data_IF_644839570016
#
_entry.id   IF_644839570016
#
_cell.length_a   1.000
_cell.length_b   1.000
_cell.length_c   1.000
_cell.angle_alpha   90.00
_cell.angle_beta   90.00
_cell.angle_gamma   90.00
#
_symmetry.space_group_name_H-M   'P 1'
#
loop_
_entity.id
_entity.type
_entity.pdbx_description
1 polymer ?
#
# COMPACT_ATOMS: atom_id res chain seq x y z
N UNK A 1 3.67 5.21 26.41
CA UNK A 1 2.62 5.69 26.17
C UNK A 1 3.34 6.42 24.59
N UNK A 2 4.60 6.97 24.69
CA UNK A 2 5.25 7.31 23.61
C UNK A 2 5.77 6.66 22.59
N UNK A 3 5.70 5.69 23.21
CA UNK A 3 6.47 4.61 21.89
C UNK A 3 5.26 3.97 20.61
N UNK A 4 3.81 3.65 21.07
CA UNK A 4 2.80 3.43 20.49
C UNK A 4 2.90 4.39 19.58
N UNK A 5 2.92 6.09 19.80
CA UNK A 5 2.77 6.88 18.72
C UNK A 5 3.97 7.05 18.21
N UNK A 6 4.80 6.60 18.07
CA UNK A 6 6.14 7.01 16.72
C UNK A 6 5.53 5.51 16.05
N UNK A 7 5.02 4.29 16.47
CA UNK A 7 5.05 3.19 15.16
C UNK A 7 3.69 3.74 14.50
N UNK A 8 2.56 4.41 15.17
CA UNK A 8 1.79 4.88 14.55
C UNK A 8 2.07 6.15 13.16
N UNK A 9 3.15 6.54 13.46
CA UNK A 9 4.08 7.43 12.29
C UNK A 9 4.84 6.97 11.44
N UNK A 10 5.46 5.68 12.13
CA UNK A 10 6.29 4.96 10.99
C UNK A 10 5.51 4.13 9.75
N UNK A 11 4.38 3.90 10.57
CA UNK A 11 3.18 2.65 9.76
C UNK A 11 2.38 3.79 8.96
N UNK A 12 2.05 4.81 9.35
CA UNK A 12 1.59 5.57 8.26
C UNK A 12 2.24 6.62 7.50
N UNK A 13 3.36 6.67 7.25
CA UNK A 13 4.03 6.63 6.18
C UNK A 13 4.63 5.44 5.63
N UNK A 14 5.00 4.23 6.02
CA UNK A 14 5.00 3.18 4.74
C UNK A 14 3.88 2.53 4.49
N UNK A 15 2.71 3.06 4.70
CA UNK A 15 1.04 3.37 4.16
C UNK A 15 0.84 3.86 2.58
N UNK A 16 2.05 5.29 3.09
CA UNK A 16 1.73 5.94 1.82
C UNK A 16 2.31 5.34 0.88
N UNK A 17 3.34 4.82 0.97
CA UNK A 17 4.23 3.63 0.11
C UNK A 17 3.81 2.49 -0.80
N UNK A 18 2.35 2.26 -0.36
CA UNK A 18 1.67 1.09 -0.88
C UNK A 18 1.10 1.54 -2.09
N UNK A 19 0.81 2.97 -2.46
CA UNK A 19 -0.14 3.81 -3.28
C UNK A 19 -0.12 4.98 -3.30
N UNK A 20 1.19 4.92 -4.45
CA UNK A 20 1.83 5.75 -5.05
C UNK A 20 0.93 6.84 -4.61
N UNK A 21 1.87 8.61 -4.30
CA UNK A 21 1.39 9.81 -4.24
C UNK A 21 1.27 10.47 -5.45
N UNK A 22 -0.41 11.11 -5.78
CA UNK A 22 -0.45 11.76 -6.40
C UNK A 22 -0.42 13.27 -5.55
N UNK A 23 -0.08 14.04 -6.59
CA UNK A 23 -0.08 15.50 -6.17
C UNK A 23 -1.31 16.26 -6.22
N UNK A 24 -2.14 16.18 -5.38
CA UNK A 24 -3.34 17.13 -5.38
C UNK A 24 -3.28 18.24 -5.80
N UNK A 25 -2.55 19.17 -4.99
CA UNK A 25 -2.47 20.51 -4.83
C UNK A 25 -2.93 21.59 -6.43
N UNK A 26 -2.74 20.87 -7.37
CA UNK A 26 -3.60 21.16 -8.59
C UNK A 26 -4.50 20.76 -8.99
N UNK A 27 -5.69 19.96 -8.03
CA UNK A 27 -6.65 19.01 -8.15
C UNK A 27 -7.45 19.81 -6.84
N UNK A 28 -8.33 20.92 -6.92
CA UNK A 28 -8.50 21.73 -5.96
C UNK A 28 -10.15 21.23 -5.98
N UNK A 29 -10.60 20.08 -6.95
CA UNK A 29 -11.80 19.42 -6.47
C UNK A 29 -11.31 17.77 -5.74
N UNK A 30 -10.52 17.77 -4.95
CA UNK A 30 -10.50 16.08 -4.84
C UNK A 30 -11.60 16.87 -3.28
N UNK A 31 -10.87 17.80 -2.25
CA UNK A 31 -10.97 18.19 -1.04
C UNK A 31 -13.04 18.34 -1.36
N UNK A 32 -13.20 19.21 -1.97
CA UNK A 32 -15.17 19.31 -2.48
C UNK A 32 -15.70 17.88 -2.57
N UNK A 33 -15.25 16.84 -3.77
CA UNK A 33 -15.35 15.11 -3.72
C UNK A 33 -15.71 14.42 -2.82
N UNK A 34 -14.29 14.47 -1.95
CA UNK A 34 -14.14 13.54 -0.46
C UNK A 34 -14.83 14.05 0.36
N UNK A 35 -15.25 15.47 0.55
CA UNK A 35 -16.23 15.94 1.54
C UNK A 35 -17.71 15.47 1.13
N UNK A 36 -18.05 15.16 -0.20
CA UNK A 36 -19.11 15.13 -0.54
C UNK A 36 -19.56 13.25 -0.93
N UNK A 37 -18.64 12.53 -0.63
CA UNK A 37 -18.51 11.38 -0.41
C UNK A 37 -19.07 11.17 0.48
N UNK A 38 -18.49 11.53 1.81
CA UNK A 38 -19.04 11.61 2.78
C UNK A 38 -20.31 12.10 3.44
N UNK A 39 -20.60 12.62 2.59
CA UNK A 39 -22.14 13.09 3.00
C UNK A 39 -23.40 12.08 2.11
N UNK A 40 -22.98 11.79 1.31
CA UNK A 40 -23.77 10.55 0.11
C UNK A 40 -23.59 9.55 0.73
N UNK A 41 -22.71 9.07 1.39
CA UNK A 41 -22.45 7.91 2.28
C UNK A 41 -21.98 7.96 4.03
N UNK A 42 -22.67 8.01 4.29
CA UNK A 42 -22.52 8.28 5.88
C UNK A 42 -22.25 7.31 6.42
N UNK A 43 -20.91 6.84 7.25
CA UNK A 43 -20.98 5.79 8.09
C UNK A 43 -21.61 5.78 9.43
N UNK A 44 -22.27 5.08 10.19
CA UNK A 44 -22.23 5.28 11.95
C UNK A 44 -21.21 4.79 12.41
N UNK A 45 -20.44 5.81 13.40
CA UNK A 45 -19.66 5.76 14.02
C UNK A 45 -18.10 5.09 13.74
N UNK A 46 -18.15 5.94 11.91
CA UNK A 46 -16.61 5.64 11.45
C UNK A 46 -16.49 6.92 11.20
N UNK A 47 -15.80 7.56 11.46
CA UNK A 47 -14.82 9.00 11.01
C UNK A 47 -15.14 9.35 9.69
N UNK A 48 -15.21 10.43 9.04
CA UNK A 48 -15.16 11.22 7.36
C UNK A 48 -13.85 10.20 7.14
N UNK A 49 -13.84 9.10 5.96
CA UNK A 49 -12.57 8.55 5.14
C UNK A 49 -12.07 9.77 4.35
N UNK A 50 -10.42 10.16 4.43
CA UNK A 50 -9.76 11.02 3.83
C UNK A 50 -9.22 10.10 2.84
N UNK A 51 -8.22 10.58 1.71
CA UNK A 51 -7.35 10.01 0.92
C UNK A 51 -5.87 9.18 1.58
N UNK A 52 -5.79 9.59 3.01
CA UNK A 52 -4.85 8.98 3.76
C UNK A 52 -5.28 8.45 4.32
N UNK A 53 -6.49 7.53 4.87
CA UNK A 53 -7.00 6.30 5.21
C UNK A 53 -7.46 5.59 4.25
N UNK A 54 -7.41 5.59 2.80
CA UNK A 54 -7.64 4.70 1.61
C UNK A 54 -6.09 4.39 1.22
N UNK A 55 -5.39 5.25 1.24
CA UNK A 55 -3.88 4.97 0.32
C UNK A 55 -3.21 4.54 1.36
N UNK A 56 -3.30 4.45 2.55
CA UNK A 56 -2.68 3.44 3.96
C UNK A 56 -3.04 2.70 4.10
N UNK A 57 -2.34 1.04 4.44
CA UNK A 57 -3.39 0.11 4.91
C UNK A 57 -4.14 0.06 5.89
N UNK A 58 -5.17 -0.65 5.58
CA UNK A 58 -6.12 -0.51 6.98
C UNK A 58 -6.05 -0.55 8.12
N UNK A 59 -4.56 -0.87 8.22
CA UNK A 59 -4.36 -0.30 10.09
C UNK A 59 -4.29 1.03 10.86
N UNK A 60 -4.87 2.15 10.14
CA UNK A 60 -5.14 3.68 10.45
C UNK A 60 -6.72 3.10 10.91
N UNK A 61 -7.42 2.26 10.37
CA UNK A 61 -8.97 1.97 10.84
C UNK A 61 -9.56 1.15 11.24
N UNK A 62 -10.31 1.23 11.89
CA UNK A 62 -11.13 0.58 12.83
C UNK A 62 -11.72 -0.70 12.27
N UNK A 63 -11.19 -1.66 11.69
CA UNK A 63 -11.48 -2.83 11.04
C UNK A 63 -12.83 -3.94 12.31
N UNK A 64 -12.48 -3.56 13.07
CA UNK A 64 -13.72 -4.20 13.83
C UNK A 64 -15.19 -3.44 13.60
N UNK A 65 -15.27 -2.09 13.15
CA UNK A 65 -16.43 -1.13 13.36
C UNK A 65 -16.70 -1.89 11.44
N UNK A 66 -15.82 -1.30 10.69
CA UNK A 66 -15.67 -1.53 9.18
C UNK A 66 -16.22 -2.92 9.18
N UNK A 67 -16.28 -4.02 9.15
CA UNK A 67 -16.12 -5.26 8.77
C UNK A 67 -17.49 -5.75 9.15
N UNK A 68 -18.18 -4.83 10.07
CA UNK A 68 -20.05 -5.53 10.91
C UNK A 68 -20.30 -4.99 9.55
N UNK A 69 -21.44 -6.98 9.14
CA UNK A 69 -22.05 -6.76 8.16
C UNK A 69 -22.93 -5.68 7.95
N UNK A 70 -23.42 -4.58 8.32
CA UNK A 70 -24.33 -3.29 7.88
C UNK A 70 -23.63 -1.91 7.46
N UNK A 71 -22.49 -2.32 7.73
CA UNK A 71 -21.00 -1.40 7.27
C UNK A 71 -19.79 -1.31 6.25
N UNK A 72 -19.45 -2.74 6.20
CA UNK A 72 -18.78 -3.47 5.26
C UNK A 72 -19.44 -2.17 3.42
N UNK A 73 -20.85 -3.02 3.35
CA UNK A 73 -20.82 -2.04 2.19
C UNK A 73 -20.92 -0.43 1.93
N UNK A 74 -20.98 0.32 2.79
CA UNK A 74 -21.24 1.75 3.16
C UNK A 74 -19.90 2.34 2.98
N UNK A 75 -18.75 1.55 3.56
CA UNK A 75 -17.74 1.80 3.72
C UNK A 75 -16.43 1.43 2.28
N UNK A 76 -17.60 0.24 1.43
CA UNK A 76 -16.72 -0.11 0.52
C UNK A 76 -17.43 1.32 -0.47
N UNK A 77 -18.54 1.31 -0.63
CA UNK A 77 -18.70 2.77 -1.39
C UNK A 77 -18.65 4.16 -1.32
N UNK A 78 -18.27 4.26 -0.04
CA UNK A 78 -17.80 5.97 0.43
C UNK A 78 -16.01 5.72 0.33
N UNK A 79 -15.17 4.70 0.62
CA UNK A 79 -13.71 4.40 0.07
C UNK A 79 -13.82 4.31 -1.30
N UNK A 80 -14.45 4.10 -2.34
CA UNK A 80 -14.37 3.76 -3.39
C UNK A 80 -14.66 5.53 -4.32
N UNK A 81 -15.73 5.94 -3.70
CA UNK A 81 -16.05 6.86 -4.15
C UNK A 81 -14.72 8.13 -3.78
N UNK A 82 -14.02 8.01 -2.40
CA UNK A 82 -12.75 8.95 -2.13
C UNK A 82 -11.51 8.40 -2.97
N UNK A 83 -11.63 7.29 -3.32
CA UNK A 83 -10.44 6.60 -4.29
C UNK A 83 -10.00 6.68 -5.70
N UNK A 84 -11.25 7.13 -6.18
CA UNK A 84 -11.43 7.64 -7.07
C UNK A 84 -11.50 9.41 -7.65
N UNK A 85 -12.53 9.66 -6.78
CA UNK A 85 -11.81 11.11 -6.75
C UNK A 85 -10.34 11.53 -6.89
N UNK A 86 -9.42 10.80 -6.10
CA UNK A 86 -8.17 10.81 -5.80
C UNK A 86 -7.72 10.16 -7.02
N UNK A 87 -7.91 9.27 -7.22
CA UNK A 87 -7.58 8.53 -9.03
C UNK A 87 -7.62 9.45 -10.22
N UNK A 88 -8.82 10.75 -9.95
CA UNK A 88 -9.15 11.64 -11.26
C UNK A 88 -8.18 12.59 -11.10
N UNK A 89 -7.20 13.15 -9.93
CA UNK A 89 -6.06 13.80 -10.05
C UNK A 89 -4.56 13.55 -10.72
N UNK A 90 -4.83 12.30 -10.85
CA UNK A 90 -3.82 11.80 -11.54
C UNK A 90 -3.52 12.05 -13.29
N UNK A 91 -2.82 12.51 -13.65
CA UNK A 91 -2.47 11.81 -15.24
C UNK A 91 -2.47 10.52 -15.63
N UNK A 92 -3.12 10.61 -16.69
CA UNK A 92 -3.11 8.79 -17.21
C UNK A 92 -1.96 7.69 -16.73
N UNK A 93 -0.91 7.86 -16.17
CA UNK A 93 0.17 6.70 -16.17
C UNK A 93 0.16 7.26 -14.65
N UNK A 94 0.08 8.20 -13.92
CA UNK A 94 0.21 8.46 -12.93
C UNK A 94 -0.93 7.63 -12.00
N UNK A 95 -2.34 7.32 -12.42
CA UNK A 95 -3.30 6.75 -12.36
C UNK A 95 -2.95 5.40 -12.27
N UNK A 96 -2.11 4.48 -12.35
CA UNK A 96 -1.50 3.32 -12.27
C UNK A 96 -0.82 3.29 -10.71
N UNK A 97 -0.27 4.14 -9.97
CA UNK A 97 0.64 4.07 -9.15
C UNK A 97 -0.69 4.06 -7.64
N UNK A 98 -2.00 4.18 -8.23
CA UNK A 98 -2.55 3.89 -6.77
C UNK A 98 -3.73 2.66 -7.14
N UNK A 99 -3.79 2.18 -6.43
CA UNK A 99 -4.69 0.42 -6.84
C UNK A 99 -6.01 1.02 -7.06
N UNK A 100 -7.05 0.05 -8.18
CA UNK A 100 -7.76 0.26 -9.31
C UNK A 100 -8.72 -0.12 -7.76
N UNK A 101 -10.29 0.90 -7.80
CA UNK A 101 -11.37 0.32 -7.57
C UNK A 101 -12.10 -1.23 -6.67
N UNK A 102 -11.92 -2.17 -7.76
CA UNK A 102 -11.93 -3.54 -8.15
C UNK A 102 -11.21 -3.86 -6.80
N UNK A 103 -9.93 -3.97 -7.54
CA UNK A 103 -8.60 -4.27 -6.47
C UNK A 103 -9.03 -3.34 -4.84
N UNK A 104 -9.25 -2.41 -4.66
CA UNK A 104 -9.64 -1.92 -3.36
C UNK A 104 -10.59 -2.87 -2.75
N UNK A 105 -11.42 -2.89 -3.14
CA UNK A 105 -12.84 -3.58 -2.75
C UNK A 105 -12.47 -4.67 -2.50
N UNK A 106 -12.03 -5.70 -3.31
CA UNK A 106 -11.56 -6.82 -3.12
C UNK A 106 -10.56 -6.95 -1.88
N UNK A 107 -9.68 -6.27 -1.68
CA UNK A 107 -8.94 -6.49 -0.43
C UNK A 107 -9.62 -5.76 0.44
N UNK A 108 -10.33 -4.71 0.59
CA UNK A 108 -10.99 -4.39 1.92
C UNK A 108 -12.03 -6.13 2.36
N UNK A 109 -13.06 -6.05 1.20
CA UNK A 109 -13.46 -7.60 1.55
C UNK A 109 -12.63 -9.07 2.29
N UNK A 110 -11.52 -9.09 1.74
CA UNK A 110 -10.09 -10.05 1.75
C UNK A 110 -10.17 -9.78 3.14
N UNK A 111 -9.58 -8.59 3.83
CA UNK A 111 -9.26 -7.94 5.06
C UNK A 111 -10.22 -8.10 5.86
N UNK A 112 -11.45 -8.27 5.71
CA UNK A 112 -12.78 -8.76 6.43
C UNK A 112 -13.33 -9.72 6.70
N UNK A 113 -13.19 -10.91 5.97
CA UNK A 113 -12.75 -12.33 5.71
C UNK A 113 -11.44 -12.55 6.86
N UNK A 114 -10.79 -11.61 7.14
CA UNK A 114 -9.06 -12.18 7.50
C UNK A 114 -9.06 -11.40 8.76
N UNK A 115 -10.08 -10.75 9.17
CA UNK A 115 -10.03 -9.33 10.34
C UNK A 115 -9.00 -9.92 11.61
N UNK A 116 -9.47 -11.35 11.97
CA UNK A 116 -8.40 -11.56 13.15
C UNK A 116 -7.02 -11.18 12.90
N UNK A 117 -6.60 -12.47 11.55
CA UNK A 117 -5.21 -12.53 11.59
C UNK A 117 -4.52 -10.74 11.01
N UNK A 118 -5.14 -9.79 10.14
CA UNK A 118 -4.62 -8.63 10.01
C UNK A 118 -4.87 -7.83 11.06
N UNK A 119 -5.43 -7.78 12.13
CA UNK A 119 -5.40 -7.00 13.39
C UNK A 119 -3.84 -7.58 14.27
N UNK A 120 -4.11 -8.94 14.15
CA UNK A 120 -3.15 -9.46 14.92
C UNK A 120 -1.49 -8.90 14.46
N UNK A 121 -1.22 -8.49 13.05
CA UNK A 121 -0.55 -8.05 12.16
C UNK A 121 -0.08 -7.24 12.78
N UNK A 122 -0.78 -5.79 13.14
CA UNK A 122 -0.54 -4.85 13.15
C UNK A 122 0.11 -4.86 14.72
N UNK A 123 -0.42 -5.55 15.72
CA UNK A 123 0.13 -5.43 17.03
C UNK A 123 1.50 -6.38 16.87
N UNK A 124 2.19 -7.05 15.93
CA UNK A 124 3.31 -7.49 15.44
C UNK A 124 4.41 -6.36 14.69
N UNK A 125 4.11 -5.80 13.79
CA UNK A 125 4.67 -4.89 13.25
C UNK A 125 5.27 -3.65 14.12
N UNK A 126 6.57 -4.12 14.54
CA UNK A 126 7.21 -3.28 15.66
C UNK A 126 8.40 -2.64 14.95
N UNK A 127 9.51 -1.89 15.78
CA UNK A 127 10.11 -1.16 15.60
C UNK A 127 11.54 -1.90 15.00
N UNK A 128 11.81 -3.28 14.85
CA UNK A 128 12.58 -4.26 14.09
C UNK A 128 12.20 -3.91 11.96
N UNK A 129 10.99 -4.34 12.10
CA UNK A 129 10.50 -4.20 10.87
C UNK A 129 10.79 -2.99 10.32
N UNK A 130 9.72 -1.63 11.25
CA UNK A 130 10.53 -0.34 10.89
C UNK A 130 11.98 -0.04 10.68
N UNK A 131 12.43 -0.59 11.17
CA UNK A 131 14.09 0.14 11.03
C UNK A 131 14.76 -0.40 9.94
N UNK A 132 14.23 -1.98 9.37
CA UNK A 132 14.62 -2.50 7.95
C UNK A 132 14.13 -1.67 7.11
N UNK A 133 13.07 -0.94 7.15
CA UNK A 133 12.22 -0.12 6.17
C UNK A 133 13.35 1.37 6.06
N UNK A 134 13.19 1.92 7.04
CA UNK A 134 13.45 3.23 7.37
C UNK A 134 15.27 2.96 6.71
N UNK A 135 15.81 1.92 7.07
CA UNK A 135 17.51 1.88 6.89
C UNK A 135 17.71 1.48 5.24
N UNK A 136 16.78 0.62 4.99
CA UNK A 136 16.89 0.31 3.29
C UNK A 136 16.41 1.85 2.26
N UNK A 137 15.60 2.13 2.35
CA UNK A 137 14.60 3.41 1.76
C UNK A 137 15.85 4.20 2.10
N UNK A 138 16.54 4.37 3.07
CA UNK A 138 17.40 5.45 3.43
C UNK A 138 19.23 4.89 2.92
N UNK A 139 19.38 3.80 2.86
CA UNK A 139 20.67 3.41 1.51
C UNK A 139 20.11 3.71 0.14
N UNK A 140 18.99 3.24 0.17
CA UNK A 140 18.58 3.34 -1.49
C UNK A 140 18.29 4.48 -2.21
N UNK A 141 18.45 5.41 -1.01
CA UNK A 141 17.75 6.60 -1.73
C UNK A 141 16.45 6.88 -2.21
N UNK A 142 15.66 6.45 -1.46
CA UNK A 142 14.50 6.13 -1.26
C UNK A 142 13.26 6.81 -0.57
N UNK A 143 13.86 7.94 0.20
CA UNK A 143 13.09 8.62 1.59
C UNK A 143 11.97 9.52 1.42
N UNK A 144 11.37 9.90 1.94
CA UNK A 144 10.91 11.04 1.65
C UNK A 144 11.28 12.37 0.74
N UNK A 145 12.84 12.90 1.25
CA UNK A 145 12.85 14.02 0.74
C UNK A 145 13.58 13.43 -0.79
N UNK A 146 13.52 12.31 -1.54
CA UNK A 146 14.36 11.57 -2.45
C UNK A 146 12.97 11.06 -3.14
N UNK A 147 11.83 11.83 -2.42
CA UNK A 147 10.28 11.94 -3.74
C UNK A 147 10.93 12.88 -5.07
N UNK A 148 10.90 11.67 -6.01
CA UNK A 148 10.86 12.26 -7.56
C UNK A 148 9.94 14.00 -7.55
N UNK A 149 10.56 14.77 -8.66
CA UNK A 149 9.28 15.57 -9.23
C UNK A 149 8.67 15.83 -9.98
N UNK A 150 7.63 16.21 -10.28
CA UNK A 150 6.76 15.94 -11.27
C UNK A 150 7.35 16.11 -12.80
N UNK A 151 7.94 16.81 -12.66
CA UNK A 151 8.82 17.48 -14.06
C UNK A 151 9.80 16.43 -14.48
N UNK A 152 9.83 15.53 -13.52
CA UNK A 152 10.80 14.05 -13.83
C UNK A 152 9.88 13.05 -14.77
N UNK A 153 10.76 12.26 -15.84
CA UNK A 153 9.89 11.33 -16.06
C UNK A 153 9.11 10.57 -15.23
N UNK A 154 7.88 10.11 -15.58
CA UNK A 154 6.87 8.87 -14.76
C UNK A 154 7.92 7.37 -14.53
N UNK A 155 8.72 7.36 -15.04
CA UNK A 155 9.64 6.12 -14.83
C UNK A 155 10.17 6.09 -13.36
N UNK A 156 10.58 7.07 -13.40
CA UNK A 156 11.37 7.44 -11.91
C UNK A 156 10.60 7.85 -10.93
N UNK A 157 9.47 8.09 -10.76
CA UNK A 157 8.07 7.89 -10.09
C UNK A 157 7.43 6.56 -10.34
N UNK A 158 7.48 5.79 -11.04
CA UNK A 158 7.19 4.34 -10.02
C UNK A 158 8.20 4.11 -9.95
N UNK A 159 9.89 4.12 -10.16
CA UNK A 159 10.39 3.18 -9.74
C UNK A 159 10.62 3.66 -8.11
N UNK A 160 10.75 5.18 -7.92
CA UNK A 160 10.59 5.30 -6.20
C UNK A 160 9.12 4.58 -5.86
N UNK A 161 8.09 5.05 -6.07
CA UNK A 161 7.22 4.35 -5.34
C UNK A 161 7.06 2.53 -4.91
N UNK A 162 7.05 1.82 -6.06
CA UNK A 162 7.53 0.59 -6.24
C UNK A 162 8.48 -0.25 -5.66
N UNK A 163 9.21 0.58 -5.62
CA UNK A 163 10.84 0.34 -4.82
C UNK A 163 10.54 0.28 -3.56
N UNK A 164 10.04 1.05 -2.86
CA UNK A 164 9.62 1.53 -1.29
C UNK A 164 8.49 0.38 -1.08
N UNK A 165 7.73 0.31 -1.90
CA UNK A 165 6.68 -0.91 -1.78
C UNK A 165 7.36 -2.32 -1.57
N UNK A 166 8.47 -3.01 -2.16
CA UNK A 166 9.32 -3.71 -2.26
C UNK A 166 10.15 -4.13 -1.19
N UNK A 167 10.37 -2.99 -0.58
CA UNK A 167 11.50 -2.87 0.52
C UNK A 167 10.55 -2.84 1.72
N UNK A 168 8.85 -2.32 1.79
CA UNK A 168 8.53 -2.68 2.80
C UNK A 168 7.56 -4.53 2.76
N UNK A 169 7.80 -4.66 1.69
CA UNK A 169 7.16 -6.04 1.55
C UNK A 169 8.99 -7.32 1.78
N UNK A 170 9.51 -6.92 1.70
CA UNK A 170 11.22 -7.61 2.07
C UNK A 170 11.18 -7.65 3.46
N UNK A 171 11.11 -6.61 3.67
CA UNK A 171 11.40 -6.25 5.70
C UNK A 171 10.22 -7.13 6.20
N UNK A 172 9.18 -7.26 5.78
CA UNK A 172 7.95 -7.79 6.71
C UNK A 172 8.26 -9.11 6.15
N UNK A 173 8.55 -9.53 5.24
CA UNK A 173 8.70 -11.18 4.98
C UNK A 173 9.91 -11.71 5.34
N UNK A 174 11.23 -11.22 5.80
CA UNK A 174 12.14 -11.62 6.25
C UNK A 174 12.76 -11.41 7.72
N UNK A 175 11.77 -10.40 8.70
CA UNK A 175 12.01 -9.84 9.90
C UNK A 175 11.50 -11.14 10.42
N UNK A 176 12.30 -11.65 11.74
CA UNK A 176 12.49 -13.04 12.42
C UNK A 176 11.72 -12.21 13.81
N UNK A 177 11.77 -11.14 14.30
CA UNK A 177 10.63 -10.61 15.37
C UNK A 177 9.42 -10.75 14.93
N UNK A 178 9.29 -9.94 13.69
CA UNK A 178 7.59 -10.40 13.43
C UNK A 178 7.02 -11.34 12.76
N UNK A 179 7.83 -12.26 11.72
CA UNK A 179 7.31 -13.72 11.78
C UNK A 179 7.11 -14.71 13.17
N UNK A 180 8.05 -14.40 14.41
CA UNK A 180 7.97 -15.23 15.29
C UNK A 180 6.40 -14.60 16.26
N UNK A 181 6.29 -13.01 16.12
CA UNK A 181 5.04 -12.74 16.45
C UNK A 181 4.07 -13.30 15.90
N UNK A 182 3.68 -12.62 14.15
CA UNK A 182 2.59 -13.21 13.80
C UNK A 182 2.41 -15.00 13.96
N UNK A 183 3.09 -15.66 13.40
CA UNK A 183 3.43 -16.60 13.12
C UNK A 183 3.12 -17.46 11.55
N UNK A 184 3.25 -18.48 11.07
CA UNK A 184 3.38 -18.38 9.42
C UNK A 184 2.02 -18.81 8.75
N UNK A 185 1.47 -18.81 9.23
CA UNK A 185 -0.34 -18.56 9.09
C UNK A 185 -0.62 -17.22 8.40
N UNK A 186 -0.60 -16.41 9.72
CA UNK A 186 -0.94 -15.01 9.69
C UNK A 186 0.10 -14.20 8.46
N UNK A 187 1.52 -14.74 8.36
CA UNK A 187 2.07 -13.59 8.08
C UNK A 187 1.79 -13.95 5.86
N UNK A 188 1.38 -14.99 5.66
CA UNK A 188 0.79 -15.24 4.52
C UNK A 188 -0.05 -14.18 4.04
N UNK A 189 -1.34 -14.60 5.07
CA UNK A 189 -2.53 -13.46 4.79
C UNK A 189 -2.22 -11.63 5.04
N UNK A 190 -1.59 -11.42 5.02
CA UNK A 190 -0.94 -10.33 5.17
C UNK A 190 -0.12 -10.14 3.91
N UNK A 191 0.50 -10.71 3.42
CA UNK A 191 0.86 -10.74 2.68
C UNK A 191 0.38 -11.02 0.91
N UNK A 192 -0.75 -11.77 0.92
CA UNK A 192 -1.81 -11.43 0.10
C UNK A 192 -3.04 -10.46 0.24
N UNK A 193 -3.18 -10.10 1.70
CA UNK A 193 -3.69 -8.46 1.42
C UNK A 193 -2.90 -7.59 0.93
N UNK A 194 -1.55 -7.46 1.48
CA UNK A 194 -0.82 -6.46 0.61
C UNK A 194 -0.53 -6.72 -1.21
N UNK A 195 -0.37 -7.86 -1.25
CA UNK A 195 -0.62 -8.47 -2.88
C UNK A 195 -1.83 -7.23 -3.76
N UNK A 196 -3.29 -8.03 -2.74
CA UNK A 196 -4.04 -6.89 -3.27
C UNK A 196 -4.42 -5.60 -3.57
N UNK A 197 -3.50 -5.01 -2.87
CA UNK A 197 -3.59 -3.50 -2.52
C UNK A 197 -2.54 -2.87 -3.51
N UNK A 198 -1.47 -4.28 -3.92
CA UNK A 198 -0.39 -4.05 -5.14
C UNK A 198 -1.31 -2.82 -6.55
N UNK A 199 -0.87 -1.57 -6.50
CA UNK A 199 -0.90 -0.93 -8.15
C UNK A 199 -0.74 -1.28 -9.02
N UNK A 200 -1.43 -1.74 -10.25
CA UNK A 200 -1.11 -2.08 -11.61
C UNK A 200 0.35 -1.51 -12.13
N UNK A 201 1.03 -0.40 -11.73
CA UNK A 201 1.82 -0.08 -12.40
C UNK A 201 3.19 -0.18 -11.43
N UNK A 202 3.08 -1.22 -10.03
CA UNK A 202 4.09 -2.09 -9.78
C UNK A 202 3.95 -3.28 -9.99
N UNK A 203 2.91 -3.73 -10.70
CA UNK A 203 2.90 -5.13 -10.75
C UNK A 203 3.68 -5.84 -11.92
N UNK A 204 4.10 -5.08 -12.51
CA UNK A 204 5.28 -5.61 -14.10
C UNK A 204 6.41 -5.94 -13.53
N UNK A 205 7.26 -5.65 -12.44
CA UNK A 205 8.44 -5.33 -12.13
C UNK A 205 9.14 -6.23 -11.99
N UNK A 206 8.37 -7.49 -11.23
CA UNK A 206 9.10 -8.99 -10.55
C UNK A 206 9.33 -9.46 -11.99
N UNK A 207 7.74 -9.24 -12.87
CA UNK A 207 7.73 -10.25 -14.25
C UNK A 207 9.06 -10.29 -15.43
N UNK A 208 9.18 -8.78 -15.55
CA UNK A 208 10.64 -8.41 -15.95
C UNK A 208 12.03 -8.55 -15.70
N UNK A 209 11.88 -8.95 -14.29
CA UNK A 209 13.18 -9.22 -13.89
C UNK A 209 13.52 -10.45 -13.89
N UNK A 210 12.60 -11.18 -13.37
CA UNK A 210 12.51 -12.73 -13.24
C UNK A 210 12.76 -13.39 -15.38
N UNK A 211 12.01 -12.50 -16.31
CA UNK A 211 12.21 -12.83 -17.47
C UNK A 211 13.29 -12.88 -18.20
N UNK A 212 14.12 -11.46 -17.39
CA UNK A 212 15.55 -10.97 -17.67
C UNK A 212 16.90 -11.76 -17.16
N UNK A 213 16.38 -12.27 -16.35
CA UNK A 213 17.56 -13.41 -15.23
C UNK A 213 17.13 -15.17 -16.11
N UNK A 214 16.07 -15.43 -16.43
CA UNK A 214 15.82 -16.66 -17.08
C UNK A 214 16.26 -16.32 -18.46
N UNK A 215 16.74 -15.03 -19.08
CA UNK A 215 17.04 -15.57 -20.71
C UNK A 215 18.48 -14.93 -20.32
N UNK A 216 19.31 -14.73 -19.60
CA UNK A 216 20.66 -14.72 -18.97
C UNK A 216 21.27 -16.37 -18.53
N UNK A 217 20.31 -16.79 -17.84
CA UNK A 217 20.94 -18.20 -17.97
C UNK A 217 20.40 -18.70 -18.78
N UNK A 218 19.56 -18.94 -19.70
CA UNK A 218 19.25 -19.38 -21.02
C UNK A 218 20.60 -19.12 -21.77
N UNK A 219 21.23 -17.94 -22.53
CA UNK A 219 22.23 -17.64 -23.12
C UNK A 219 23.31 -18.11 -22.33
N UNK A 220 23.66 -18.16 -21.49
CA UNK A 220 25.31 -18.50 -20.91
C UNK A 220 24.97 -20.59 -20.75
N UNK A 221 23.83 -20.71 -20.73
CA UNK A 221 23.56 -22.16 -21.16
C UNK A 221 24.24 -22.11 -21.97
N UNK A 222 23.59 -21.73 -23.18
CA UNK A 222 23.74 -22.14 -24.70
C UNK A 222 25.16 -22.21 -25.08
N UNK A 223 25.71 -20.85 -24.91
CA UNK A 223 27.27 -20.33 -24.96
C UNK A 223 28.25 -21.53 -24.44
N UNK A 224 27.90 -22.01 -23.27
CA UNK A 224 28.20 -23.77 -22.57
C UNK A 224 28.90 -24.66 -23.74
N UNK A 225 27.70 -24.74 -24.23
CA UNK A 225 27.61 -25.96 -25.26
C UNK A 225 27.34 -25.85 -26.59
N UNK A 226 28.03 -24.40 -27.08
CA UNK A 226 28.61 -23.92 -28.22
C UNK A 226 30.09 -24.02 -27.92
#
# INVERSE_FOLDING_TARGET
MFTQFKIFIALAFAGCVVNGQIYTDNCPSVSGNVSQCNIDTPIADVPSISTSNILTPTYSLNLTVICSSSRLNDFKTAASCVLNSYRHCGDNDYKTLVVKEAAYKDAITYACDNIGPIMHVQNCIGDSVTDCIRNREAREKRTDGATPDRSEPFSDYRDHFCARRQITKECTEHDEDFLACVGTGTASIYLEYYRKMTPAGCGATSIFIASSLLLVSLLSTFMKYL
#
